data_IF_949370371201
#
_entry.id   IF_949370371201
#
_cell.length_a   1.000
_cell.length_b   1.000
_cell.length_c   1.000
_cell.angle_alpha   90.00
_cell.angle_beta   90.00
_cell.angle_gamma   90.00
#
_symmetry.space_group_name_H-M   'P 1'
#
loop_
_entity.id
_entity.type
_entity.pdbx_description
1 polymer ?
#
# COMPACT_ATOMS: atom_id res chain seq x y z
N UNK A 1 0.25 46.21 -34.16
CA UNK A 1 0.64 47.02 -32.96
C UNK A 1 -1.02 47.43 -32.02
N UNK A 2 -1.94 46.27 -31.98
CA UNK A 2 -2.95 46.45 -30.79
C UNK A 2 -3.81 45.10 -30.25
N UNK A 3 -2.83 44.57 -29.69
CA UNK A 3 -3.02 43.28 -28.84
C UNK A 3 -3.26 43.25 -27.51
N UNK A 4 -2.58 44.22 -26.71
CA UNK A 4 -1.83 43.78 -24.96
C UNK A 4 -2.70 44.56 -24.40
N UNK A 5 -4.01 45.21 -24.42
CA UNK A 5 -4.57 46.16 -23.66
C UNK A 5 -5.78 45.16 -22.38
N UNK A 6 -6.13 44.32 -23.20
CA UNK A 6 -7.43 43.56 -22.15
C UNK A 6 -6.83 42.49 -21.30
N UNK A 7 -5.70 42.19 -20.69
CA UNK A 7 -4.86 41.09 -19.94
C UNK A 7 -4.82 41.62 -18.48
N UNK A 8 -4.78 42.91 -18.28
CA UNK A 8 -4.53 43.61 -16.84
C UNK A 8 -5.73 43.76 -16.89
N UNK A 9 -6.97 44.07 -17.23
CA UNK A 9 -8.43 44.32 -16.14
C UNK A 9 -9.01 43.46 -15.60
N UNK A 10 -8.86 41.87 -16.04
CA UNK A 10 -9.39 40.96 -14.96
C UNK A 10 -8.56 40.52 -13.52
N UNK A 11 -7.56 40.97 -13.31
CA UNK A 11 -6.62 40.26 -12.42
C UNK A 11 -6.78 41.39 -11.14
N UNK A 12 -7.45 42.79 -11.82
CA UNK A 12 -7.36 43.41 -10.44
C UNK A 12 -9.49 43.50 -9.47
N UNK A 13 -9.56 42.96 -10.65
CA UNK A 13 -10.96 41.95 -10.26
C UNK A 13 -11.47 41.22 -9.18
N UNK A 14 -10.18 40.17 -8.89
CA UNK A 14 -10.50 39.20 -8.24
C UNK A 14 -10.04 39.38 -6.78
N UNK A 15 -8.81 40.43 -7.12
CA UNK A 15 -8.26 40.85 -6.02
C UNK A 15 -9.04 41.53 -5.01
N UNK A 16 -9.80 42.26 -5.49
CA UNK A 16 -11.04 42.97 -4.78
C UNK A 16 -12.10 42.13 -3.70
N UNK A 17 -12.59 41.21 -4.86
CA UNK A 17 -13.36 40.28 -4.24
C UNK A 17 -12.78 39.29 -2.68
N UNK A 18 -11.75 39.01 -2.64
CA UNK A 18 -11.11 37.89 -1.75
C UNK A 18 -10.93 39.01 -0.26
N UNK A 19 -10.58 40.49 -0.73
CA UNK A 19 -10.30 41.02 0.76
C UNK A 19 -11.91 41.53 1.04
N UNK A 20 -12.87 41.04 0.69
CA UNK A 20 -14.13 41.56 0.94
C UNK A 20 -14.27 40.49 2.54
N UNK A 21 -14.36 39.75 1.64
CA UNK A 21 -14.78 38.00 2.25
C UNK A 21 -14.29 37.58 3.81
N UNK A 22 -12.65 38.41 3.75
CA UNK A 22 -11.94 38.16 5.47
C UNK A 22 -12.50 39.19 6.09
N UNK A 23 -12.76 40.22 5.90
CA UNK A 23 -13.23 41.29 6.48
C UNK A 23 -14.64 40.88 7.35
N UNK A 24 -15.42 39.61 6.18
CA UNK A 24 -16.58 39.45 7.13
C UNK A 24 -16.38 38.45 8.45
N UNK A 25 -15.52 37.40 7.75
CA UNK A 25 -15.58 36.43 8.69
C UNK A 25 -14.66 37.03 10.05
N UNK A 26 -13.96 37.65 9.90
CA UNK A 26 -13.62 38.59 11.73
C UNK A 26 -14.23 39.55 12.47
N UNK A 27 -15.52 39.93 11.74
CA UNK A 27 -16.29 41.01 12.64
C UNK A 27 -17.31 40.33 13.01
N UNK A 28 -18.20 38.86 12.18
CA UNK A 28 -18.83 37.79 13.11
C UNK A 28 -18.82 37.27 14.27
N UNK A 29 -17.33 37.30 14.49
CA UNK A 29 -16.46 36.44 15.63
C UNK A 29 -16.48 37.26 16.83
N UNK A 30 -16.93 38.53 16.76
CA UNK A 30 -17.04 39.30 17.73
C UNK A 30 -18.19 39.50 18.41
N UNK A 31 -19.10 39.53 18.09
CA UNK A 31 -20.70 39.41 18.57
C UNK A 31 -21.36 38.20 18.93
N UNK A 32 -20.68 37.87 20.52
CA UNK A 32 -21.05 36.96 20.93
C UNK A 32 -22.64 36.80 21.66
N UNK A 33 -23.60 36.19 20.96
CA UNK A 33 -24.76 35.77 21.71
C UNK A 33 -24.74 34.80 22.69
N UNK A 34 -24.71 35.90 23.53
CA UNK A 34 -24.70 34.81 25.09
C UNK A 34 -26.06 33.95 25.65
N UNK A 35 -26.27 32.85 25.00
CA UNK A 35 -27.16 31.61 25.45
C UNK A 35 -27.00 30.70 26.55
N UNK A 36 -27.83 30.60 27.04
CA UNK A 36 -27.91 29.57 28.70
C UNK A 36 -27.04 28.64 27.93
N UNK A 37 -26.48 27.99 28.75
CA UNK A 37 -25.52 26.12 28.78
C UNK A 37 -26.53 25.77 29.43
N UNK A 38 -27.31 24.80 29.15
CA UNK A 38 -27.89 23.58 29.34
C UNK A 38 -26.52 22.34 29.10
N UNK A 39 -25.86 22.05 30.39
CA UNK A 39 -25.47 21.20 30.67
C UNK A 39 -25.80 19.82 30.06
N UNK A 40 -25.69 19.44 28.85
CA UNK A 40 -25.81 17.71 28.58
C UNK A 40 -23.99 17.28 28.77
N UNK A 41 -23.43 16.98 29.69
CA UNK A 41 -22.63 15.99 29.44
C UNK A 41 -22.66 14.63 29.09
N UNK A 42 -22.37 14.99 27.50
CA UNK A 42 -21.51 14.02 27.18
C UNK A 42 -20.58 13.68 27.60
N UNK A 43 -20.82 12.48 27.94
CA UNK A 43 -19.49 11.58 28.00
C UNK A 43 -18.51 11.40 27.08
N UNK A 44 -17.70 11.88 26.37
CA UNK A 44 -16.33 12.11 25.79
C UNK A 44 -15.72 10.74 26.39
N UNK A 45 -15.94 9.69 25.79
CA UNK A 45 -15.25 8.46 25.79
C UNK A 45 -14.51 8.72 24.72
N UNK A 46 -13.49 9.12 25.36
CA UNK A 46 -12.24 8.51 24.97
C UNK A 46 -11.63 7.08 24.86
N UNK A 47 -11.95 7.02 23.48
CA UNK A 47 -11.87 5.93 22.41
C UNK A 47 -10.48 6.40 21.84
N UNK A 48 -9.55 6.01 22.62
CA UNK A 48 -8.13 5.91 22.32
C UNK A 48 -7.59 4.86 21.55
N UNK A 49 -7.85 5.20 20.14
CA UNK A 49 -7.90 4.00 19.23
C UNK A 49 -6.32 3.62 19.86
N UNK A 50 -5.91 2.35 20.41
CA UNK A 50 -5.02 1.68 20.63
C UNK A 50 -4.23 1.23 19.42
N UNK A 51 -3.25 2.28 18.68
CA UNK A 51 -2.60 1.48 17.86
C UNK A 51 -2.20 0.39 18.06
N UNK A 52 -2.36 -0.54 17.47
CA UNK A 52 -2.10 -1.89 17.63
C UNK A 52 -0.75 -1.81 16.64
N UNK A 53 0.57 -1.78 18.03
CA UNK A 53 1.79 -1.85 16.88
C UNK A 53 1.97 -3.46 16.71
N UNK A 54 1.96 -2.83 15.36
CA UNK A 54 1.93 -4.83 14.58
C UNK A 54 3.63 -5.33 14.43
N UNK A 55 4.04 -5.83 15.18
CA UNK A 55 5.27 -6.30 15.24
C UNK A 55 5.35 -6.92 13.38
N UNK A 56 6.64 -6.91 12.77
CA UNK A 56 6.86 -6.95 11.69
C UNK A 56 7.14 -8.63 12.14
N UNK A 57 6.87 -9.50 11.20
CA UNK A 57 7.41 -10.88 11.06
C UNK A 57 8.98 -11.16 10.75
N UNK A 58 9.51 -11.73 11.63
CA UNK A 58 10.80 -12.22 11.41
C UNK A 58 11.02 -13.34 10.39
N UNK A 59 12.19 -13.19 9.32
CA UNK A 59 12.35 -13.84 8.48
C UNK A 59 12.29 -15.92 8.99
N UNK A 60 12.19 -16.32 8.10
CA UNK A 60 11.37 -17.36 8.89
C UNK A 60 10.56 -17.89 9.91
N UNK A 61 10.17 -17.18 10.28
CA UNK A 61 8.21 -16.96 10.86
C UNK A 61 6.89 -17.47 10.23
N UNK A 62 6.18 -18.14 10.81
CA UNK A 62 4.95 -18.45 10.19
C UNK A 62 4.12 -17.39 9.88
N UNK A 63 3.85 -17.27 8.74
CA UNK A 63 2.33 -16.12 8.66
C UNK A 63 1.25 -16.73 8.34
N UNK A 64 0.45 -17.30 9.89
CA UNK A 64 -0.72 -17.44 9.46
C UNK A 64 -1.44 -16.89 9.27
N UNK A 65 -3.28 -17.21 8.73
CA UNK A 65 -3.80 -16.80 7.85
C UNK A 65 -4.32 -15.30 9.13
N UNK A 66 -4.34 -15.83 9.90
CA UNK A 66 -5.17 -14.74 10.82
C UNK A 66 -3.84 -13.17 11.10
N UNK A 67 -2.61 -13.80 11.12
CA UNK A 67 -1.42 -12.86 11.04
C UNK A 67 -1.48 -12.36 9.76
N UNK A 68 -2.06 -12.77 8.66
CA UNK A 68 -1.88 -12.28 7.27
C UNK A 68 -2.87 -11.03 7.56
N UNK A 69 -4.09 -11.45 8.23
CA UNK A 69 -5.13 -10.56 7.99
C UNK A 69 -4.65 -9.33 9.04
N UNK A 70 -4.50 -9.32 9.99
CA UNK A 70 -3.67 -8.31 11.04
C UNK A 70 -3.08 -7.37 10.40
N UNK A 71 -1.56 -8.06 9.25
CA UNK A 71 -0.77 -6.92 8.60
C UNK A 71 -1.28 -6.71 7.13
N UNK A 72 -2.56 -6.97 6.84
CA UNK A 72 -3.48 -6.57 5.65
C UNK A 72 -3.75 -5.01 5.75
N UNK A 73 -4.37 -5.31 7.38
CA UNK A 73 -5.60 -4.15 7.56
C UNK A 73 -4.41 -3.25 8.37
N UNK A 74 -3.28 -3.44 8.60
CA UNK A 74 -2.08 -2.58 9.07
C UNK A 74 -1.67 -1.75 7.94
N UNK A 75 -1.22 -2.50 6.96
CA UNK A 75 -0.82 -1.70 5.96
C UNK A 75 -1.82 -0.81 5.09
N UNK A 76 -3.36 -1.07 5.17
CA UNK A 76 -4.22 -0.72 4.52
C UNK A 76 -4.53 -1.56 3.55
N UNK A 77 -4.47 -2.98 3.11
CA UNK A 77 -5.19 -4.00 2.48
C UNK A 77 -6.32 -4.35 2.26
N UNK A 78 -6.73 -3.32 2.59
CA UNK A 78 -8.31 -3.76 2.76
C UNK A 78 -9.21 -4.63 2.17
N UNK A 79 -8.94 -4.86 0.91
CA UNK A 79 -9.38 -5.63 -0.28
C UNK A 79 -8.57 -7.32 -0.26
N UNK A 80 -7.10 -7.65 0.05
CA UNK A 80 -6.79 -8.65 0.64
C UNK A 80 -7.41 -8.90 2.16
N UNK A 81 -7.57 -8.38 3.16
CA UNK A 81 -8.41 -8.29 4.45
C UNK A 81 -9.61 -9.03 3.86
N UNK A 82 -10.36 -8.39 3.37
CA UNK A 82 -11.72 -8.72 3.08
C UNK A 82 -11.86 -10.27 2.48
N UNK A 83 -10.55 -10.17 1.23
CA UNK A 83 -10.36 -11.54 0.94
C UNK A 83 -10.69 -12.64 1.34
N UNK A 84 -9.38 -12.14 2.81
CA UNK A 84 -9.04 -13.73 3.60
C UNK A 84 -10.10 -13.28 4.44
N UNK A 85 -10.82 -12.67 5.21
CA UNK A 85 -11.58 -12.98 6.30
C UNK A 85 -13.43 -13.49 5.40
N UNK A 86 -13.41 -13.16 3.99
CA UNK A 86 -14.56 -13.91 3.40
C UNK A 86 -14.32 -14.98 3.06
N UNK A 87 -13.09 -15.97 2.87
CA UNK A 87 -12.74 -17.26 2.41
C UNK A 87 -11.25 -17.78 3.34
N UNK A 88 -11.35 -17.80 4.27
CA UNK A 88 -10.17 -18.29 5.66
C UNK A 88 -10.04 -19.70 4.58
N UNK A 89 -10.58 -20.67 4.57
CA UNK A 89 -10.46 -21.87 4.26
C UNK A 89 -9.49 -22.03 2.88
N UNK A 90 -9.79 -21.22 2.22
CA UNK A 90 -8.79 -21.09 0.64
C UNK A 90 -7.11 -20.84 1.04
N UNK A 91 -7.29 -20.07 1.87
CA UNK A 91 -5.65 -19.66 2.11
C UNK A 91 -5.14 -20.76 3.28
N UNK A 92 -3.67 -20.69 3.14
CA UNK A 92 -2.64 -21.81 4.23
C UNK A 92 -1.42 -20.24 4.58
N UNK A 93 -1.08 -21.05 5.73
CA UNK A 93 0.27 -20.59 6.40
C UNK A 93 1.49 -20.96 5.52
N UNK A 94 2.05 -19.93 5.48
CA UNK A 94 3.81 -19.77 4.40
C UNK A 94 4.42 -18.96 5.38
N UNK A 95 6.01 -19.57 5.06
CA UNK A 95 7.04 -19.07 5.78
C UNK A 95 7.47 -17.59 5.48
N UNK A 96 7.65 -16.71 5.94
CA UNK A 96 8.00 -15.31 5.39
C UNK A 96 9.89 -15.75 5.79
N UNK A 97 10.34 -15.74 4.07
CA UNK A 97 11.58 -15.89 3.70
C UNK A 97 12.21 -14.41 3.69
N UNK A 98 11.57 -13.35 3.35
CA UNK A 98 12.20 -11.62 3.19
C UNK A 98 12.39 -12.05 1.95
N UNK A 99 13.15 -11.34 1.13
CA UNK A 99 13.10 -10.92 -0.14
C UNK A 99 13.67 -12.28 -0.75
N UNK A 100 13.35 -12.83 -0.79
CA UNK A 100 13.06 -14.79 -1.06
C UNK A 100 14.57 -14.71 -2.71
N UNK A 101 15.40 -14.27 -2.87
CA UNK A 101 16.02 -14.33 -4.12
C UNK A 101 17.58 -14.49 -3.47
N UNK A 102 18.21 -13.96 -2.40
CA UNK A 102 19.45 -13.23 -1.81
C UNK A 102 19.85 -13.52 -0.30
N UNK A 103 20.65 -12.85 0.52
CA UNK A 103 20.89 -12.78 1.82
C UNK A 103 20.43 -11.27 1.77
N UNK A 104 19.33 -10.96 2.53
CA UNK A 104 18.82 -9.65 2.86
C UNK A 104 20.02 -8.37 3.10
N UNK A 105 20.87 -9.10 4.24
CA UNK A 105 21.51 -8.51 4.25
C UNK A 105 22.59 -7.39 3.39
N UNK A 106 23.11 -9.02 2.32
CA UNK A 106 23.66 -8.03 1.27
C UNK A 106 22.71 -7.61 -0.03
N UNK A 107 21.64 -7.48 0.54
CA UNK A 107 20.63 -7.52 -1.00
C UNK A 107 20.40 -5.73 -0.71
N UNK A 108 20.12 -5.16 1.01
CA UNK A 108 20.06 -4.06 1.30
C UNK A 108 21.07 -3.21 1.21
N UNK A 109 22.69 -3.83 1.39
CA UNK A 109 23.47 -2.68 1.15
C UNK A 109 24.29 -3.03 0.03
N UNK A 110 23.36 -3.41 -1.03
CA UNK A 110 23.88 -3.35 -2.60
C UNK A 110 23.12 -2.39 -3.07
N UNK A 111 21.58 -2.71 -2.57
CA UNK A 111 20.67 -1.38 -3.05
C UNK A 111 20.45 -0.24 -2.05
N UNK A 112 21.42 -0.19 -0.90
CA UNK A 112 20.33 0.97 -0.31
C UNK A 112 19.20 1.63 -0.07
N UNK A 113 18.66 0.12 0.83
CA UNK A 113 17.23 -0.11 1.12
C UNK A 113 16.99 -0.30 2.39
N UNK A 114 17.53 0.49 4.22
CA UNK A 114 17.16 -0.27 4.80
C UNK A 114 15.78 -0.48 5.88
N UNK A 115 14.30 -0.45 4.73
CA UNK A 115 13.60 -1.04 5.13
C UNK A 115 12.99 -1.69 3.93
N UNK A 116 14.41 -2.54 3.66
CA UNK A 116 13.91 -3.74 2.19
C UNK A 116 12.95 -4.98 2.93
N UNK A 117 12.68 -5.83 3.94
CA UNK A 117 12.70 -6.82 4.43
C UNK A 117 11.22 -6.37 4.63
N UNK A 118 10.33 -4.94 4.90
CA UNK A 118 9.41 -4.85 5.42
C UNK A 118 8.31 -4.13 3.42
N UNK A 119 9.46 -3.53 2.88
CA UNK A 119 9.12 -3.86 1.55
C UNK A 119 8.63 -4.88 0.90
N UNK A 120 9.41 -5.79 0.80
CA UNK A 120 9.03 -7.68 0.60
C UNK A 120 8.07 -7.93 0.89
N UNK A 121 8.03 -7.91 2.48
CA UNK A 121 6.69 -8.55 3.16
C UNK A 121 5.68 -7.99 2.60
N UNK A 122 5.22 -6.54 2.71
CA UNK A 122 4.32 -5.93 1.57
C UNK A 122 3.90 -6.32 0.45
N UNK A 123 5.14 -6.57 -0.54
CA UNK A 123 5.24 -7.71 -2.35
C UNK A 123 4.15 -8.99 -1.64
N UNK A 124 4.86 -9.98 -0.39
CA UNK A 124 4.77 -10.82 -0.73
C UNK A 124 3.24 -11.17 -0.09
N UNK A 125 2.45 -10.13 1.16
CA UNK A 125 0.49 -10.38 1.23
C UNK A 125 0.29 -9.85 0.07
N UNK A 126 0.75 -9.41 -0.77
CA UNK A 126 -0.26 -9.01 -2.49
C UNK A 126 -0.21 -10.86 -2.93
N UNK A 127 1.33 -10.85 -3.27
CA UNK A 127 0.99 -12.45 -3.92
C UNK A 127 0.27 -13.19 -3.08
N UNK A 128 0.54 -13.85 -2.10
CA UNK A 128 -0.11 -14.99 -1.46
C UNK A 128 -1.46 -15.01 -1.66
N UNK A 129 -2.19 -13.90 -1.59
CA UNK A 129 -3.72 -13.43 -1.54
C UNK A 129 -4.11 -12.82 -2.68
N UNK A 130 -3.72 -12.73 -3.40
CA UNK A 130 -3.92 -12.01 -5.70
C UNK A 130 -4.97 -12.79 -5.91
N UNK A 131 -5.91 -12.70 -6.56
CA UNK A 131 -6.76 -13.42 -7.16
C UNK A 131 -6.21 -14.50 -8.48
N UNK A 132 -6.12 -15.70 -8.63
CA UNK A 132 -5.94 -16.65 -9.96
C UNK A 132 -6.79 -15.68 -11.03
N UNK A 133 -5.39 -16.03 -11.91
CA UNK A 133 -5.10 -15.57 -13.06
C UNK A 133 -5.55 -14.05 -13.58
N UNK A 134 -5.53 -13.25 -11.83
CA UNK A 134 -5.38 -11.55 -12.00
C UNK A 134 -4.20 -10.84 -12.60
N UNK A 135 -3.69 -10.97 -13.83
CA UNK A 135 -2.54 -10.65 -14.01
C UNK A 135 -2.74 -9.20 -13.90
N UNK A 136 -3.71 -8.42 -13.48
CA UNK A 136 -3.52 -6.80 -14.06
C UNK A 136 -3.62 -6.53 -12.56
N UNK A 137 -4.16 -7.29 -11.23
CA UNK A 137 -3.55 -7.12 -10.15
C UNK A 137 -2.02 -7.28 -9.73
N UNK A 138 -1.83 -8.52 -10.06
CA UNK A 138 0.05 -8.59 -10.28
C UNK A 138 0.59 -7.78 -10.58
N UNK A 139 0.47 -7.45 -11.97
CA UNK A 139 1.56 -6.14 -12.08
C UNK A 139 1.16 -5.35 -11.35
N UNK A 140 0.18 -4.80 -10.31
CA UNK A 140 -0.07 -3.35 -9.69
C UNK A 140 0.61 -3.71 -8.28
N UNK A 141 0.59 -5.08 -7.84
CA UNK A 141 1.17 -5.35 -6.98
C UNK A 141 3.32 -5.08 -7.12
N UNK A 142 3.77 -5.35 -8.56
CA UNK A 142 5.03 -5.34 -8.89
C UNK A 142 5.20 -4.07 -8.86
N UNK A 143 4.45 -3.27 -9.58
CA UNK A 143 4.57 -1.38 -9.63
C UNK A 143 4.78 -1.15 -8.34
N UNK A 144 3.90 -1.79 -7.25
CA UNK A 144 3.90 -0.65 -6.02
C UNK A 144 5.15 -1.12 -5.45
N UNK A 145 5.56 -2.58 -5.50
CA UNK A 145 6.94 -3.08 -5.12
C UNK A 145 8.01 -1.83 -5.74
N UNK A 146 7.94 -1.49 -6.98
CA UNK A 146 9.19 -0.90 -7.69
C UNK A 146 9.01 0.70 -7.02
N UNK A 147 7.89 1.51 -6.52
CA UNK A 147 7.99 2.57 -6.55
C UNK A 147 8.32 2.53 -4.85
N UNK A 148 7.79 1.58 -4.19
CA UNK A 148 8.15 1.43 -2.82
C UNK A 148 9.59 1.36 -2.82
N UNK A 149 10.63 0.62 -3.50
CA UNK A 149 12.25 0.43 -3.79
C UNK A 149 12.78 2.01 -3.84
N UNK A 150 11.78 2.43 -4.90
CA UNK A 150 12.46 3.81 -5.04
C UNK A 150 12.18 4.83 -4.51
N UNK A 151 11.24 5.10 -3.74
CA UNK A 151 10.76 5.96 -2.52
C UNK A 151 11.89 5.43 -1.52
N UNK A 152 12.29 4.33 -1.53
CA UNK A 152 13.28 3.58 0.18
C UNK A 152 14.26 4.14 -0.18
N UNK A 153 14.78 5.42 -1.59
CA UNK A 153 16.12 5.52 -2.14
C UNK A 153 17.17 4.37 -2.34
N UNK A 154 16.56 3.31 -3.46
CA UNK A 154 16.93 2.20 -3.85
C UNK A 154 17.11 3.06 -5.48
N UNK A 155 18.29 2.60 -6.06
CA UNK A 155 18.67 2.88 -7.12
C UNK A 155 18.23 2.57 -8.34
N UNK A 156 17.68 3.73 -9.35
CA UNK A 156 16.67 3.17 -10.74
C UNK A 156 16.57 1.82 -11.22
N UNK A 157 18.31 1.24 -11.45
CA UNK A 157 18.56 0.56 -12.02
C UNK A 157 17.90 -0.99 -10.74
N UNK A 158 18.77 -1.15 -9.86
CA UNK A 158 18.42 -1.95 -8.81
C UNK A 158 16.74 -1.92 -8.78
N UNK A 159 15.88 -1.58 -8.91
CA UNK A 159 14.31 -1.40 -8.60
C UNK A 159 13.79 -1.70 -10.05
N UNK A 160 14.20 -1.40 -10.77
CA UNK A 160 14.13 -1.99 -12.20
C UNK A 160 14.43 -3.16 -12.44
N UNK A 161 15.62 -3.89 -11.79
CA UNK A 161 16.09 -5.13 -12.03
C UNK A 161 15.09 -6.21 -11.34
N UNK A 162 14.75 -5.70 -10.24
CA UNK A 162 13.49 -6.49 -8.77
C UNK A 162 12.43 -6.03 -9.45
N UNK A 163 11.92 -5.34 -10.11
CA UNK A 163 10.40 -5.32 -10.86
C UNK A 163 10.77 -6.68 -11.98
N UNK A 164 11.71 -6.66 -12.99
CA UNK A 164 11.42 -7.76 -14.21
C UNK A 164 11.97 -9.14 -13.41
N UNK A 165 12.62 -8.99 -12.17
CA UNK A 165 12.84 -10.33 -11.91
C UNK A 165 11.44 -10.84 -11.00
N UNK A 166 10.71 -10.45 -10.58
CA UNK A 166 9.18 -10.41 -9.35
C UNK A 166 8.22 -11.19 -10.93
N UNK A 167 8.39 -10.12 -11.91
CA UNK A 167 7.54 -10.08 -13.49
C UNK A 167 7.78 -11.39 -14.01
N UNK A 168 8.77 -12.25 -13.91
CA UNK A 168 9.39 -13.33 -14.49
C UNK A 168 9.28 -14.25 -13.69
N UNK A 169 10.03 -14.37 -12.27
CA UNK A 169 9.74 -15.15 -11.23
C UNK A 169 8.64 -15.78 -11.02
N UNK A 170 7.71 -14.59 -10.65
CA UNK A 170 6.57 -14.20 -10.06
C UNK A 170 5.15 -14.89 -10.55
N UNK A 171 5.21 -15.54 -11.78
CA UNK A 171 4.00 -16.14 -12.71
C UNK A 171 3.64 -17.34 -11.73
N UNK A 172 1.83 -17.41 -11.96
CA UNK A 172 1.27 -18.03 -11.22
C UNK A 172 1.60 -19.70 -12.01
N UNK A 173 1.94 -19.76 -13.34
CA UNK A 173 1.86 -21.15 -13.83
C UNK A 173 3.60 -21.54 -13.66
N UNK A 174 4.00 -20.64 -12.69
CA UNK A 174 5.59 -21.40 -12.46
C UNK A 174 5.31 -22.30 -11.48
N UNK A 175 4.16 -22.35 -10.51
CA UNK A 175 4.05 -23.30 -9.55
C UNK A 175 5.25 -23.10 -8.61
N UNK A 176 6.22 -21.96 -8.37
CA UNK A 176 6.55 -21.88 -6.94
C UNK A 176 6.12 -21.21 -5.96
N UNK A 177 7.32 -21.39 -4.64
CA UNK A 177 6.47 -21.08 -3.45
C UNK A 177 6.28 -19.40 -3.52
N UNK A 178 6.74 -18.88 -4.49
CA UNK A 178 6.60 -17.64 -4.41
C UNK A 178 5.90 -16.90 -5.82
N UNK A 179 5.35 -18.35 -6.23
CA UNK A 179 4.26 -17.55 -7.24
C UNK A 179 3.06 -17.11 -7.48
N UNK A 180 2.47 -15.99 -7.96
CA UNK A 180 1.33 -15.43 -7.70
C UNK A 180 0.42 -16.43 -7.34
N UNK A 181 -0.49 -16.09 -6.00
CA UNK A 181 -1.61 -16.59 -5.15
C UNK A 181 -0.66 -18.29 -4.19
N UNK A 182 0.59 -18.09 -3.94
CA UNK A 182 1.07 -19.05 -3.26
C UNK A 182 0.74 -19.36 -2.16
N UNK A 183 0.05 -18.47 -1.26
CA UNK A 183 -0.74 -18.51 -0.16
C UNK A 183 -2.03 -19.51 -0.38
N UNK A 184 -2.38 -19.93 -1.15
CA UNK A 184 -3.57 -20.72 -1.44
C UNK A 184 -3.75 -22.20 -1.47
N UNK A 185 -4.88 -22.56 -0.69
CA UNK A 185 -5.05 -24.40 -0.70
C UNK A 185 -4.98 -24.96 -1.59
N UNK A 186 -5.25 -24.17 -2.88
CA UNK A 186 -5.89 -24.67 -3.94
C UNK A 186 -4.37 -25.05 -4.98
N UNK A 187 -4.61 -26.15 -5.25
CA UNK A 187 -2.68 -27.11 -5.66
C UNK A 187 -2.90 -26.18 -7.61
N UNK A 188 -1.77 -25.61 -7.17
CA UNK A 188 -1.05 -24.72 -8.18
C UNK A 188 -0.96 -25.62 -9.73
N UNK A 189 -1.36 -25.32 -10.93
CA UNK A 189 -1.45 -26.18 -12.06
C UNK A 189 -0.43 -25.40 -13.19
N UNK A 190 0.78 -26.05 -13.42
CA UNK A 190 1.36 -25.63 -14.08
C UNK A 190 1.08 -25.35 -15.24
N UNK A 191 1.28 -24.35 -15.77
CA UNK A 191 0.48 -23.67 -17.41
C UNK A 191 1.03 -24.57 -18.45
N UNK A 192 0.42 -24.89 -19.38
CA UNK A 192 0.72 -26.06 -20.69
C UNK A 192 2.08 -25.22 -21.61
N UNK A 193 2.50 -24.31 -21.35
CA UNK A 193 3.80 -23.65 -21.86
C UNK A 193 5.09 -24.16 -21.35
N UNK A 194 5.01 -24.85 -20.01
CA UNK A 194 6.12 -25.37 -19.84
C UNK A 194 6.17 -26.85 -20.22
N UNK A 195 5.29 -27.39 -21.29
CA UNK A 195 5.22 -28.54 -21.70
C UNK A 195 5.70 -28.94 -22.71
N UNK A 196 6.63 -27.84 -23.18
CA UNK A 196 7.36 -28.29 -24.62
C UNK A 196 8.47 -27.82 -24.68
N UNK A 197 9.50 -28.02 -23.36
CA UNK A 197 10.94 -28.16 -22.95
C UNK A 197 11.27 -29.37 -22.88
N UNK A 198 10.23 -30.82 -22.88
CA UNK A 198 11.10 -32.00 -22.74
C UNK A 198 11.45 -32.32 -23.93
#
# INVERSE_FOLDING_TARGET
>A
MQENRYRVSSYFALLSFCSFLFICIVVGAMYGCSGKSNQLEASHENVIEKRIIVELPKIGEIVTTERALELCLHYGFNHLAKRIKNNPDRFKEWNFDGCSMTSEELLSKLINVPSLTEICLRHDLGYAYGNPGNEKERLQVDRNFQNELLSAGANKYAAKAMFEAVRIGGKEELCLPFSWGFGRVEPCEPGIGLKLIE
#
